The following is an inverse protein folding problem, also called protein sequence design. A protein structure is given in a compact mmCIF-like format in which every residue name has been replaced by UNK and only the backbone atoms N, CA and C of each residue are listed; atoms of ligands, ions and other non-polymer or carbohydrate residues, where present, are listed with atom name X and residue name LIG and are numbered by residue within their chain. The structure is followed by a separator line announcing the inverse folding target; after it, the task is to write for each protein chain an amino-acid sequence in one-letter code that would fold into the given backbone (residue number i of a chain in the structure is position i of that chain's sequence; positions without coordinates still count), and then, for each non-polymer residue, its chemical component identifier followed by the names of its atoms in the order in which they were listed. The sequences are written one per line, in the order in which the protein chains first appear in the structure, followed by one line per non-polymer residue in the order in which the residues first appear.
data_IF_868936494465
#
_entry.id   IF_868936494465
#
_cell.length_a   1.000
_cell.length_b   1.000
_cell.length_c   1.000
_cell.angle_alpha   90.00
_cell.angle_beta   90.00
_cell.angle_gamma   90.00
#
_symmetry.space_group_name_H-M   'P 1'
#
loop_
_entity.id
_entity.type
_entity.pdbx_description
1 polymer ?
#
# COMPACT_ATOMS: atom_id res chain seq x y z
N UNK A 1 -34.69 -7.66 -11.19
CA UNK A 1 -34.84 -8.86 -10.59
C UNK A 1 -33.54 -9.68 -10.72
N UNK A 2 -32.88 -10.00 -9.26
CA UNK A 2 -31.50 -10.72 -9.41
C UNK A 2 -30.95 -10.94 -8.60
N UNK A 3 -31.21 -10.86 -7.13
CA UNK A 3 -30.18 -11.20 -6.20
C UNK A 3 -31.43 -12.30 -5.15
N UNK A 4 -30.36 -13.93 -5.22
CA UNK A 4 -30.42 -14.91 -4.51
C UNK A 4 -30.08 -14.55 -2.84
N UNK A 5 -30.12 -13.76 -1.88
CA UNK A 5 -29.82 -13.67 -0.46
C UNK A 5 -28.97 -14.98 0.16
N UNK A 6 -27.81 -14.98 0.33
CA UNK A 6 -27.16 -15.75 1.00
C UNK A 6 -27.98 -15.40 2.27
N UNK A 7 -27.85 -16.55 3.03
CA UNK A 7 -28.54 -16.25 4.61
C UNK A 7 -29.85 -15.44 4.79
N UNK A 8 -30.62 -15.57 4.28
CA UNK A 8 -31.94 -14.91 3.94
C UNK A 8 -31.49 -13.42 4.12
N UNK A 9 -30.39 -12.51 3.77
CA UNK A 9 -30.13 -11.39 4.41
C UNK A 9 -29.22 -10.57 4.98
N UNK A 10 -28.44 -11.86 6.00
CA UNK A 10 -27.87 -11.47 6.86
C UNK A 10 -26.42 -11.81 6.67
N UNK A 11 -25.95 -12.63 5.20
CA UNK A 11 -24.85 -12.75 5.06
C UNK A 11 -24.64 -11.35 3.41
N UNK A 12 -23.88 -10.75 4.11
CA UNK A 12 -22.66 -10.35 3.17
C UNK A 12 -21.34 -11.08 3.24
N UNK A 13 -20.54 -11.45 2.23
CA UNK A 13 -19.10 -12.10 2.10
C UNK A 13 -18.18 -12.07 3.40
N UNK A 14 -18.42 -11.10 4.17
CA UNK A 14 -18.43 -11.38 5.86
C UNK A 14 -18.75 -12.68 6.59
N UNK A 15 -19.53 -13.40 6.34
CA UNK A 15 -19.69 -13.81 7.34
C UNK A 15 -19.35 -15.43 6.90
N UNK A 16 -19.45 -15.82 5.55
CA UNK A 16 -18.72 -17.31 5.02
C UNK A 16 -16.91 -17.05 5.20
N UNK A 17 -16.24 -15.95 4.62
CA UNK A 17 -15.02 -15.86 4.91
C UNK A 17 -14.87 -15.69 6.63
N UNK A 18 -15.20 -15.10 7.60
CA UNK A 18 -15.22 -15.69 8.90
C UNK A 18 -15.39 -16.95 9.50
N UNK A 19 -16.88 -17.71 9.11
CA UNK A 19 -16.52 -19.17 9.04
C UNK A 19 -15.17 -19.90 9.13
N UNK A 20 -14.77 -19.46 7.76
CA UNK A 20 -13.33 -20.34 6.77
C UNK A 20 -12.65 -20.16 7.86
N UNK A 21 -12.57 -18.88 8.49
CA UNK A 21 -11.37 -18.63 9.59
C UNK A 21 -11.65 -19.30 10.51
N UNK A 22 -12.35 -20.07 10.89
CA UNK A 22 -13.07 -20.93 12.03
C UNK A 22 -14.59 -20.16 13.04
N UNK A 23 -14.94 -19.10 12.37
CA UNK A 23 -16.33 -19.06 12.80
C UNK A 23 -16.04 -17.78 14.04
N UNK A 24 -15.08 -17.84 14.49
CA UNK A 24 -14.88 -17.49 16.21
C UNK A 24 -14.46 -15.70 15.72
N UNK A 25 -13.79 -15.62 14.26
CA UNK A 25 -13.03 -13.86 14.15
C UNK A 25 -14.00 -13.31 13.79
N UNK A 26 -13.93 -11.73 14.38
CA UNK A 26 -14.97 -10.77 13.88
C UNK A 26 -14.91 -10.28 12.48
N UNK A 27 -16.39 -9.60 12.07
CA UNK A 27 -16.55 -9.43 10.68
C UNK A 27 -15.28 -8.66 10.66
N UNK A 28 -14.52 -9.01 9.08
CA UNK A 28 -12.99 -8.85 8.63
C UNK A 28 -12.95 -7.27 8.28
N UNK A 29 -12.40 -6.24 9.16
CA UNK A 29 -12.12 -5.60 8.88
C UNK A 29 -10.89 -4.40 8.19
N UNK A 30 -10.39 -3.47 7.88
CA UNK A 30 -9.45 -2.90 7.51
C UNK A 30 -8.88 -1.74 8.18
N UNK A 31 -7.60 -1.19 8.28
CA UNK A 31 -7.07 0.51 9.19
C UNK A 31 -6.54 0.40 7.26
N UNK A 32 -6.51 1.76 7.20
CA UNK A 32 -5.83 3.07 6.24
C UNK A 32 -4.67 3.50 6.67
N UNK A 33 -3.84 3.03 6.18
CA UNK A 33 -2.75 4.33 6.55
C UNK A 33 -2.20 5.10 5.47
N UNK A 34 -2.40 6.62 5.87
CA UNK A 34 -2.31 7.58 5.09
C UNK A 34 -1.04 8.43 5.83
N UNK A 35 0.18 8.63 4.70
CA UNK A 35 1.13 9.23 5.53
C UNK A 35 1.49 10.83 4.11
N UNK A 36 1.77 11.75 4.88
CA UNK A 36 1.63 12.88 4.82
C UNK A 36 2.60 14.67 4.63
N UNK A 37 2.78 15.07 4.01
CA UNK A 37 4.14 16.00 3.99
C UNK A 37 3.64 17.11 3.37
N UNK A 38 3.10 17.83 4.18
CA UNK A 38 2.98 19.47 3.74
C UNK A 38 1.87 19.93 2.68
N UNK A 39 0.65 19.10 2.97
CA UNK A 39 -0.58 18.59 1.68
C UNK A 39 -1.64 18.73 2.58
N UNK A 40 -1.85 19.21 3.66
CA UNK A 40 -3.19 19.67 4.69
C UNK A 40 -4.37 19.31 3.98
N UNK A 41 -4.55 20.35 2.96
CA UNK A 41 -5.61 20.20 1.68
C UNK A 41 -6.05 19.31 1.16
N UNK A 42 -5.15 18.74 0.61
CA UNK A 42 -4.76 17.17 -0.32
C UNK A 42 -5.70 16.07 0.80
N UNK A 43 -4.94 15.78 1.91
CA UNK A 43 -4.86 15.36 2.97
C UNK A 43 -6.88 14.99 3.34
N UNK A 44 -7.30 16.43 3.79
CA UNK A 44 -8.63 16.32 4.28
C UNK A 44 -9.35 16.08 3.38
N UNK A 45 -9.36 16.36 1.83
CA UNK A 45 -10.02 15.91 0.93
C UNK A 45 -9.80 14.41 0.74
N UNK A 46 -9.02 14.01 0.73
CA UNK A 46 -8.83 12.38 0.09
C UNK A 46 -9.35 11.85 2.06
N UNK A 47 -8.98 12.35 2.81
CA UNK A 47 -10.13 11.29 3.84
C UNK A 47 -11.67 11.55 4.13
N UNK A 48 -11.92 12.96 3.46
CA UNK A 48 -13.48 13.12 3.54
C UNK A 48 -14.24 12.38 2.37
N UNK A 49 -13.28 11.87 1.39
CA UNK A 49 -14.15 10.95 0.68
C UNK A 49 -14.25 9.21 0.81
N UNK A 50 -13.49 9.27 1.93
CA UNK A 50 -13.58 8.01 3.08
C UNK A 50 -14.91 7.45 3.59
N UNK A 51 -15.98 8.65 3.80
CA UNK A 51 -17.25 8.17 4.23
C UNK A 51 -18.40 7.56 4.15
N UNK A 52 -18.59 6.30 5.09
CA UNK A 52 -19.15 5.54 4.41
C UNK A 52 -18.72 4.25 4.14
N UNK A 53 -17.42 4.32 3.73
CA UNK A 53 -16.58 3.16 3.35
C UNK A 53 -16.68 1.65 4.02
N UNK A 54 -17.47 1.20 3.36
CA UNK A 54 -17.54 -0.43 4.07
C UNK A 54 -16.46 -0.88 4.68
N UNK A 55 -16.44 -1.50 5.65
CA UNK A 55 -15.64 -2.80 6.23
C UNK A 55 -14.18 -1.77 6.98
N UNK A 56 -14.30 -0.16 6.52
CA UNK A 56 -12.89 0.75 7.34
C UNK A 56 -13.34 0.20 8.80
N UNK A 57 -12.08 0.41 9.57
CA UNK A 57 -12.03 0.25 10.80
C UNK A 57 -12.27 1.45 11.46
N UNK A 58 -10.66 2.30 10.74
CA UNK A 58 -10.07 3.57 11.47
C UNK A 58 -9.12 3.89 10.19
N UNK A 59 -9.02 5.30 10.20
CA UNK A 59 -8.12 5.65 9.52
C UNK A 59 -6.53 6.68 10.48
N UNK A 60 -5.21 5.85 9.67
CA UNK A 60 -3.90 6.24 10.70
C UNK A 60 -3.31 7.29 9.77
N UNK A 61 -3.54 8.47 10.31
CA UNK A 61 -2.71 9.40 9.42
C UNK A 61 -1.43 9.71 10.03
N UNK A 62 -0.30 9.24 8.80
CA UNK A 62 1.43 9.61 9.67
C UNK A 62 1.48 10.69 9.56
N UNK A 63 1.85 11.64 10.30
CA UNK A 63 2.38 13.13 10.17
C UNK A 63 3.87 13.45 9.58
N UNK A 64 4.13 13.30 8.67
CA UNK A 64 5.40 13.27 8.22
C UNK A 64 5.89 15.12 8.52
N UNK A 65 5.13 16.18 7.80
CA UNK A 65 5.55 17.63 8.06
C UNK A 65 6.41 17.97 9.22
N UNK A 66 7.03 19.06 9.35
CA UNK A 66 7.72 18.95 10.81
C UNK A 66 7.25 20.08 11.69
N UNK A 67 6.17 21.04 11.32
CA UNK A 67 5.07 21.63 11.95
C UNK A 67 3.93 20.39 12.26
N UNK A 68 3.58 20.43 13.31
CA UNK A 68 1.97 19.64 13.73
C UNK A 68 0.99 20.72 12.86
N UNK A 69 -0.16 19.87 12.86
CA UNK A 69 -1.47 20.66 12.24
C UNK A 69 -2.03 21.80 13.24
N UNK A 70 -2.61 22.44 11.79
CA UNK A 70 -2.79 23.89 12.64
C UNK A 70 -4.27 23.48 13.83
N UNK A 71 -4.23 23.82 14.66
CA UNK A 71 -5.11 23.94 15.97
C UNK A 71 -6.37 23.90 15.83
N UNK A 72 -6.91 24.91 15.20
CA UNK A 72 -8.04 25.18 14.41
C UNK A 72 -8.43 24.25 13.19
N UNK A 73 -7.90 22.95 13.03
CA UNK A 73 -7.75 21.98 11.80
C UNK A 73 -9.04 21.49 12.32
N UNK A 74 -10.43 21.27 11.34
CA UNK A 74 -10.97 20.42 12.24
C UNK A 74 -11.04 19.07 10.76
N UNK A 75 -10.90 17.86 11.51
CA UNK A 75 -10.86 16.88 10.63
C UNK A 75 -12.20 16.27 9.96
N UNK A 76 -12.40 15.83 8.71
CA UNK A 76 -13.91 15.51 8.33
C UNK A 76 -14.09 14.63 9.04
N UNK A 77 -15.48 13.98 9.66
CA UNK A 77 -16.26 12.99 10.33
C UNK A 77 -16.58 12.31 8.89
N UNK A 78 -15.97 11.38 9.10
CA UNK A 78 -15.65 9.81 8.10
C UNK A 78 -17.18 8.63 8.05
N UNK A 79 -17.41 8.66 9.43
CA UNK A 79 -18.01 7.66 10.40
C UNK A 79 -17.10 6.64 11.23
N UNK A 80 -15.67 6.87 11.23
CA UNK A 80 -14.81 5.69 11.82
C UNK A 80 -13.45 7.41 12.78
N UNK A 81 -13.31 6.55 13.48
CA UNK A 81 -12.02 7.35 14.02
C UNK A 81 -10.81 7.56 12.96
N UNK A 82 -10.29 8.87 12.91
CA UNK A 82 -8.95 9.55 12.71
C UNK A 82 -8.06 9.32 13.85
N UNK A 83 -6.93 8.58 13.68
CA UNK A 83 -5.83 9.05 14.78
C UNK A 83 -4.89 9.00 13.95
N UNK A 84 -4.52 10.43 14.46
CA UNK A 84 -2.66 11.72 14.01
C UNK A 84 -1.98 11.10 14.91
N UNK A 85 -1.10 10.68 14.33
CA UNK A 85 0.49 10.07 14.98
C UNK A 85 1.54 11.15 14.11
N UNK A 86 2.20 12.23 14.86
CA UNK A 86 3.42 12.88 14.67
C UNK A 86 4.61 12.13 14.42
N UNK A 87 5.18 12.31 13.11
CA UNK A 87 6.41 11.14 13.10
C UNK A 87 7.57 12.22 13.46
N UNK A 88 8.62 11.81 14.30
CA UNK A 88 9.62 12.33 14.64
C UNK A 88 10.58 13.13 13.96
N UNK A 89 10.49 12.70 12.51
CA UNK A 89 11.26 13.32 11.41
C UNK A 89 10.70 12.50 10.07
N UNK A 90 11.10 12.96 9.05
CA UNK A 90 10.53 12.62 7.67
C UNK A 90 10.99 11.86 7.30
N UNK A 91 10.12 10.43 7.16
CA UNK A 91 11.21 9.60 6.49
C UNK A 91 9.56 8.74 6.13
N UNK A 92 9.87 8.30 4.71
CA UNK A 92 8.98 7.47 3.94
C UNK A 92 8.57 5.78 5.28
N UNK A 93 9.72 5.33 5.88
CA UNK A 93 9.23 4.02 6.48
C UNK A 93 8.58 4.40 7.23
N UNK A 94 8.16 5.62 7.85
CA UNK A 94 6.74 5.60 9.14
C UNK A 94 6.04 5.48 8.79
N UNK A 95 5.18 5.47 7.57
CA UNK A 95 4.07 4.42 6.99
C UNK A 95 3.88 2.98 7.54
N UNK A 96 5.45 2.35 7.30
CA UNK A 96 5.50 0.98 8.16
C UNK A 96 5.83 0.53 9.67
N UNK A 97 5.62 1.78 9.86
CA UNK A 97 5.95 0.98 11.73
C UNK A 97 4.75 0.34 12.16
N UNK A 98 5.30 -0.36 13.18
CA UNK A 98 3.89 -1.54 13.88
C UNK A 98 3.04 -0.71 14.83
N UNK A 99 2.24 0.57 14.32
CA UNK A 99 1.59 1.08 15.10
C UNK A 99 0.40 0.11 16.47
N UNK A 100 0.59 0.31 17.33
CA UNK A 100 -0.23 -0.28 18.26
C UNK A 100 -1.63 0.06 17.85
N UNK A 101 -2.04 1.08 17.25
CA UNK A 101 -3.69 1.37 16.63
C UNK A 101 -4.05 0.99 15.44
N UNK A 102 -3.29 -0.17 15.01
CA UNK A 102 -3.66 -1.12 13.76
C UNK A 102 -3.75 -2.58 14.46
N UNK A 103 -5.04 -2.11 14.65
CA UNK A 103 -5.70 -4.13 15.68
C UNK A 103 -5.93 -4.84 14.20
N UNK A 104 -6.32 -4.71 13.03
CA UNK A 104 -6.92 -4.93 11.48
C UNK A 104 -5.48 -5.79 10.87
N UNK A 105 -5.76 -7.08 10.69
CA UNK A 105 -4.85 -7.75 9.64
C UNK A 105 -4.46 -6.82 8.88
N UNK A 106 -5.41 -6.47 7.83
CA UNK A 106 -5.49 -5.75 6.78
C UNK A 106 -4.97 -4.55 6.74
N UNK A 107 -4.14 -3.43 6.02
CA UNK A 107 -3.48 -2.02 6.01
C UNK A 107 -3.90 -1.89 4.48
N UNK A 108 -4.74 -1.23 4.16
CA UNK A 108 -4.64 -0.60 3.00
C UNK A 108 -3.66 0.76 3.26
N UNK A 109 -2.36 0.19 2.67
CA UNK A 109 -1.45 2.00 2.49
C UNK A 109 -1.63 2.91 1.54
N UNK A 110 -1.94 3.84 1.53
CA UNK A 110 -1.99 4.90 0.34
C UNK A 110 -1.41 5.83 0.79
N UNK A 111 -0.71 6.95 -0.50
CA UNK A 111 -0.61 8.15 -0.84
C UNK A 111 -1.57 9.08 -0.71
N UNK A 112 -1.22 10.42 0.04
CA UNK A 112 -2.12 11.08 0.38
C UNK A 112 -3.02 12.03 -0.93
N UNK A 113 -2.58 11.92 -2.27
CA UNK A 113 -2.93 11.91 -2.98
C UNK A 113 -3.26 11.09 -3.97
N UNK A 114 -3.36 9.65 -3.44
CA UNK A 114 -3.96 8.82 -4.51
C UNK A 114 -5.80 8.59 -4.55
N UNK A 115 -6.33 8.59 -5.84
CA UNK A 115 -7.59 8.81 -6.43
C UNK A 115 -8.76 6.98 -6.50
N UNK A 116 -8.85 6.89 -5.09
CA UNK A 116 -9.26 5.40 -5.06
C UNK A 116 -11.04 5.42 -4.71
N UNK A 117 -11.67 4.93 -5.84
CA UNK A 117 -13.13 4.74 -5.51
C UNK A 117 -13.28 3.96 -4.26
N UNK A 118 -14.67 3.57 -3.68
CA UNK A 118 -15.14 2.80 -2.70
C UNK A 118 -15.32 1.34 -3.53
N UNK A 119 -15.50 1.26 -4.50
CA UNK A 119 -15.83 -0.61 -5.61
C UNK A 119 -14.15 -0.72 -5.43
N UNK A 120 -13.27 0.33 -5.97
CA UNK A 120 -12.08 -0.12 -6.42
C UNK A 120 -11.39 -0.37 -4.49
N UNK A 121 -11.54 -0.16 -3.63
CA UNK A 121 -10.61 -0.15 -2.43
C UNK A 121 -11.57 -1.57 -1.98
N UNK A 122 -13.00 -1.72 -1.57
CA UNK A 122 -13.57 -2.61 -1.73
C UNK A 122 -13.08 -4.04 -3.00
N UNK A 123 -12.98 -3.95 -3.48
CA UNK A 123 -12.38 -4.75 -4.69
C UNK A 123 -11.27 -5.17 -4.48
N UNK A 124 -10.01 -4.25 -4.02
CA UNK A 124 -8.71 -4.81 -3.69
C UNK A 124 -8.68 -5.42 -2.37
N UNK A 125 -9.64 -5.39 -1.04
CA UNK A 125 -9.84 -6.00 -0.26
C UNK A 125 -10.22 -7.21 -0.11
N UNK A 126 -11.24 -7.18 -0.90
CA UNK A 126 -12.00 -8.42 -1.20
C UNK A 126 -10.53 -9.41 -1.52
N UNK A 127 -9.92 -9.31 -2.79
CA UNK A 127 -8.82 -9.68 -3.48
C UNK A 127 -7.88 -10.09 -2.01
N UNK A 128 -7.45 -9.21 -1.30
CA UNK A 128 -6.64 -9.43 -0.40
C UNK A 128 -7.30 -10.77 0.40
N UNK A 129 -7.93 -10.83 0.76
CA UNK A 129 -8.81 -11.96 1.76
C UNK A 129 -8.29 -13.34 1.21
N UNK A 130 -8.23 -13.66 -0.05
CA UNK A 130 -7.25 -14.61 -1.22
C UNK A 130 -6.27 -14.94 -0.72
N UNK A 131 -5.64 -14.32 -0.80
CA UNK A 131 -4.12 -13.59 -0.89
C UNK A 131 -3.47 -13.23 0.29
N UNK A 132 -3.51 -13.29 1.73
CA UNK A 132 -3.13 -12.37 2.80
C UNK A 132 -1.81 -12.50 2.61
N UNK A 133 -1.16 -13.30 2.70
CA UNK A 133 0.45 -13.40 2.65
C UNK A 133 1.49 -12.74 1.52
N UNK A 134 0.39 -11.65 0.15
CA UNK A 134 1.36 -10.80 -0.57
C UNK A 134 0.44 -9.52 -0.63
N UNK A 135 1.36 -8.83 -1.74
CA UNK A 135 0.86 -6.92 -1.87
C UNK A 135 -0.21 -7.30 -2.78
N UNK A 136 -0.90 -6.53 -2.25
CA UNK A 136 -2.38 -6.53 -3.79
C UNK A 136 -2.78 -5.16 -3.52
N UNK A 137 -2.34 -4.80 -4.86
CA UNK A 137 -2.80 -3.14 -4.88
C UNK A 137 -2.36 -3.05 -6.68
N UNK A 138 -2.94 -1.99 -6.56
CA UNK A 138 -3.30 -1.64 -8.16
C UNK A 138 -1.87 -0.98 -9.11
N UNK A 139 -1.01 0.02 -8.50
CA UNK A 139 -0.04 0.26 -9.24
C UNK A 139 0.94 -0.96 -9.61
N UNK A 140 1.02 -1.73 -10.91
CA UNK A 140 2.11 -2.48 -10.75
C UNK A 140 3.40 -2.21 -11.63
N UNK A 141 4.14 -2.55 -11.71
CA UNK A 141 5.36 -2.44 -11.66
C UNK A 141 6.60 -3.61 -11.70
N UNK A 142 7.47 -3.61 -12.59
CA UNK A 142 8.46 -4.67 -13.04
C UNK A 142 10.15 -4.30 -12.40
N UNK A 143 11.39 -5.18 -11.97
CA UNK A 143 12.37 -5.62 -12.72
C UNK A 143 12.79 -5.79 -13.47
N UNK A 144 13.56 -5.77 -14.65
CA UNK A 144 14.25 -6.38 -15.69
C UNK A 144 15.95 -6.39 -15.88
N UNK A 145 16.30 -7.14 -15.80
CA UNK A 145 17.62 -7.40 -15.93
C UNK A 145 18.21 -6.50 -17.16
N UNK A 146 19.21 -5.69 -16.95
CA UNK A 146 19.78 -4.92 -18.22
C UNK A 146 21.18 -5.11 -18.70
N UNK A 147 21.06 -5.65 -19.97
CA UNK A 147 22.70 -6.25 -20.30
C UNK A 147 23.57 -4.96 -20.63
N UNK A 148 22.92 -4.56 -20.99
CA UNK A 148 23.34 -2.72 -21.97
C UNK A 148 23.24 -1.60 -21.13
N UNK A 149 22.73 -1.41 -20.12
CA UNK A 149 23.70 -0.51 -19.00
C UNK A 149 24.01 -1.32 -17.41
N UNK A 150 25.15 -0.97 -17.54
CA UNK A 150 25.78 -1.97 -16.01
C UNK A 150 25.51 -3.13 -15.88
N UNK A 151 25.02 -4.13 -16.81
CA UNK A 151 25.27 -5.62 -16.49
C UNK A 151 23.49 -5.63 -14.69
N UNK A 152 23.08 -4.84 -14.71
CA UNK A 152 22.13 -4.55 -13.18
C UNK A 152 20.78 -4.76 -13.49
N UNK A 153 20.35 -5.22 -12.65
CA UNK A 153 18.95 -5.07 -12.34
C UNK A 153 18.27 -3.48 -12.40
N UNK A 154 17.48 -2.93 -13.01
CA UNK A 154 17.17 -1.75 -13.48
C UNK A 154 15.23 -1.92 -12.91
N UNK A 155 14.62 -0.88 -11.91
CA UNK A 155 13.55 -0.75 -12.22
C UNK A 155 12.49 -0.02 -13.50
N UNK A 156 11.57 -0.81 -13.68
CA UNK A 156 10.79 -0.27 -14.78
C UNK A 156 9.10 -0.15 -14.62
N UNK A 157 8.96 1.11 -15.66
CA UNK A 157 7.25 1.20 -14.92
C UNK A 157 6.64 1.31 -16.26
N UNK A 158 7.35 0.89 -17.63
CA UNK A 158 6.83 1.01 -18.65
C UNK A 158 5.89 0.01 -18.76
N UNK A 159 4.69 -0.15 -19.55
CA UNK A 159 3.50 -0.51 -20.39
C UNK A 159 4.14 -2.28 -20.28
N UNK A 160 3.83 -3.62 -19.34
CA UNK A 160 4.63 -4.68 -19.52
C UNK A 160 3.35 -5.80 -19.63
N UNK A 161 3.82 -6.97 -20.19
CA UNK A 161 2.30 -8.17 -19.90
C UNK A 161 2.97 -8.93 -18.14
N UNK A 162 4.21 -8.15 -17.71
CA UNK A 162 4.82 -9.01 -16.50
C UNK A 162 4.92 -7.81 -15.40
N UNK A 163 5.03 -8.04 -14.14
CA UNK A 163 4.46 -7.43 -13.05
C UNK A 163 5.65 -7.85 -11.95
N UNK A 164 6.67 -7.02 -11.52
CA UNK A 164 6.68 -8.10 -10.19
C UNK A 164 7.19 -6.85 -8.48
N UNK A 165 6.26 -6.18 -8.90
CA UNK A 165 6.26 -5.39 -7.47
C UNK A 165 4.29 -4.13 -7.49
N UNK A 166 4.34 -4.11 -6.64
CA UNK A 166 2.91 -3.50 -6.41
C UNK A 166 2.97 -2.13 -5.67
N UNK A 167 3.32 -1.02 -5.78
CA UNK A 167 4.03 -0.33 -5.04
C UNK A 167 2.53 -0.14 -3.89
N UNK A 168 2.98 0.47 -2.65
CA UNK A 168 2.02 0.53 -1.72
C UNK A 168 1.76 2.14 -1.46
N UNK A 169 1.80 2.84 -2.39
CA UNK A 169 0.92 4.08 -2.15
C UNK A 169 -0.18 4.20 -2.93
N UNK A 170 -0.81 2.55 -2.94
CA UNK A 170 -2.05 1.89 -3.12
C UNK A 170 -2.32 0.58 -2.61
N UNK A 171 -2.27 0.06 -1.71
CA UNK A 171 -2.18 -1.73 -1.84
C UNK A 171 -2.48 -1.88 -0.50
N UNK A 172 -3.18 -2.93 -0.13
CA UNK A 172 -3.42 -3.57 1.04
C UNK A 172 -2.17 -4.62 1.08
N UNK A 173 -1.22 -4.69 2.58
CA UNK A 173 -0.35 -5.44 2.88
C UNK A 173 -1.13 -6.05 4.45
N UNK A 174 -0.73 -6.85 5.04
CA UNK A 174 -0.54 -7.89 5.90
C UNK A 174 0.13 -7.15 7.26
N UNK A 175 -0.68 -6.50 8.60
CA UNK A 175 0.24 -5.98 9.62
C UNK A 175 1.47 -6.38 9.84
N UNK A 176 1.52 -8.01 10.05
CA UNK A 176 2.77 -8.14 9.97
C UNK A 176 3.43 -8.16 9.36
N UNK A 177 3.48 -7.14 8.00
CA UNK A 177 4.70 -7.20 7.27
C UNK A 177 5.20 -5.98 7.69
N UNK A 178 4.07 -4.49 8.38
CA UNK A 178 4.83 -3.31 9.32
C UNK A 178 5.72 -3.93 10.04
N UNK A 179 5.77 -4.77 11.19
CA UNK A 179 6.44 -5.37 12.06
C UNK A 179 8.16 -5.89 12.03
N UNK A 180 7.71 -6.57 10.91
CA UNK A 180 8.95 -7.19 9.93
C UNK A 180 9.48 -6.45 9.33
N UNK A 181 9.11 -5.36 8.53
CA UNK A 181 9.82 -4.21 8.22
C UNK A 181 11.01 -3.22 9.18
N UNK A 182 9.32 -3.14 10.11
CA UNK A 182 10.42 -2.46 11.46
C UNK A 182 11.63 -2.74 12.12
N UNK A 183 11.41 -4.63 12.37
CA UNK A 183 12.17 -5.10 13.44
C UNK A 183 12.99 -6.34 12.39
N UNK A 184 12.82 -6.67 11.41
CA UNK A 184 13.85 -7.58 10.80
C UNK A 184 14.57 -7.35 9.42
N UNK A 185 13.76 -6.34 8.79
CA UNK A 185 14.52 -5.80 7.60
C UNK A 185 15.82 -5.27 7.77
N UNK A 186 16.97 -5.48 7.41
CA UNK A 186 17.88 -4.97 7.61
C UNK A 186 18.05 -3.47 7.57
N UNK A 187 18.79 -2.89 8.99
CA UNK A 187 18.76 -1.95 9.18
C UNK A 187 19.24 -0.72 7.69
N UNK A 188 20.20 -1.32 7.02
CA UNK A 188 20.99 -0.60 5.89
C UNK A 188 19.88 -0.55 4.76
N UNK A 189 18.77 -1.16 4.41
CA UNK A 189 18.18 -0.86 3.72
C UNK A 189 17.16 0.25 4.22
N UNK A 190 16.75 0.43 5.36
CA UNK A 190 15.85 1.45 5.85
C UNK A 190 16.45 2.75 5.45
N UNK A 191 17.76 2.96 6.23
CA UNK A 191 18.50 4.06 5.80
C UNK A 191 18.91 4.00 4.34
N UNK A 192 18.91 3.50 3.42
CA UNK A 192 19.01 3.78 2.12
C UNK A 192 17.57 4.42 1.42
N UNK A 193 16.59 3.93 1.94
CA UNK A 193 15.44 4.28 1.80
C UNK A 193 14.95 5.94 2.23
N UNK A 194 15.99 6.38 3.58
CA UNK A 194 15.82 7.67 3.89
C UNK A 194 16.61 8.70 3.35
N UNK A 195 18.06 7.48 2.83
CA UNK A 195 19.02 8.72 2.14
C UNK A 195 18.70 8.95 0.87
N UNK A 196 17.74 7.93 0.21
CA UNK A 196 17.11 8.87 -1.69
C UNK A 196 15.46 9.24 -1.01
N UNK A 197 15.01 9.19 0.00
CA UNK A 197 13.76 9.54 0.36
C UNK A 197 12.94 8.50 -0.62
N UNK A 198 13.02 7.85 -0.96
CA UNK A 198 12.67 6.66 -1.97
C UNK A 198 12.71 5.07 -1.51
N UNK A 199 11.70 4.50 -2.77
CA UNK A 199 12.00 2.76 -2.70
C UNK A 199 11.28 2.02 -1.31
N UNK A 200 11.03 2.88 -0.29
CA UNK A 200 10.02 2.31 0.52
C UNK A 200 9.21 0.96 0.08
N UNK A 201 8.41 1.56 -0.50
CA UNK A 201 7.56 0.27 -1.65
C UNK A 201 8.35 -0.94 -1.95
N UNK A 202 9.54 -0.76 -3.06
CA UNK A 202 10.38 -1.90 -3.15
C UNK A 202 10.74 -2.60 -1.89
N UNK A 203 11.52 -2.02 -1.13
CA UNK A 203 11.92 -2.66 -0.02
C UNK A 203 10.70 -4.08 0.74
N UNK A 204 9.97 -3.17 0.58
CA UNK A 204 8.25 -4.01 0.87
C UNK A 204 8.14 -4.99 0.51
N UNK A 205 8.21 -5.23 -1.17
CA UNK A 205 8.12 -6.39 -2.40
C UNK A 205 9.35 -6.99 -1.51
N UNK A 206 9.98 -6.31 -2.00
CA UNK A 206 11.60 -7.63 -1.48
C UNK A 206 11.18 -8.35 -0.55
N UNK A 207 10.92 -7.79 0.68
CA UNK A 207 11.02 -8.03 2.20
C UNK A 207 9.82 -9.32 2.09
N UNK A 208 8.52 -9.23 0.83
CA UNK A 208 7.54 -9.99 1.22
C UNK A 208 7.68 -11.46 0.20
N UNK A 209 8.07 -10.87 -0.72
CA UNK A 209 8.59 -11.84 -2.24
C UNK A 209 9.84 -12.36 -1.37
N UNK A 210 10.79 -12.19 -0.26
CA UNK A 210 11.81 -13.05 0.19
C UNK A 210 11.04 -13.70 1.08
N UNK A 211 10.03 -13.57 1.69
CA UNK A 211 9.13 -14.52 2.89
C UNK A 211 8.26 -15.54 2.30
N UNK A 212 7.56 -14.86 1.27
CA UNK A 212 6.93 -15.79 0.64
C UNK A 212 6.99 -16.53 -0.51
N UNK A 213 8.03 -16.77 -1.07
CA UNK A 213 8.23 -16.74 -2.25
C UNK A 213 7.42 -16.88 -3.52
N UNK A 214 6.30 -16.09 -2.87
CA UNK A 214 5.28 -15.37 -4.35
C UNK A 214 5.24 -14.29 -4.96
N UNK A 215 5.30 -13.68 -5.87
CA UNK A 215 4.67 -12.26 -6.33
C UNK A 215 4.17 -11.98 -6.01
N UNK A 216 3.75 -10.39 -6.26
CA UNK A 216 2.22 -9.74 -6.01
C UNK A 216 1.11 -9.91 -6.73
N UNK A 217 0.03 -9.52 -6.08
CA UNK A 217 -1.14 -9.26 -7.10
C UNK A 217 -1.41 -7.98 -7.17
N UNK A 218 -1.81 -8.31 -8.60
CA UNK A 218 -2.28 -7.10 -9.57
C UNK A 218 -3.57 -6.77 -9.69
N UNK A 219 -4.60 -5.38 -9.21
CA UNK A 219 -5.63 -5.67 -9.12
C UNK A 219 -6.26 -4.45 -9.95
N UNK A 220 -7.10 -4.22 -10.91
CA UNK A 220 -7.43 -3.32 -12.29
C UNK A 220 -7.85 -1.85 -10.85
N UNK A 221 -7.49 -1.01 -11.29
CA UNK A 221 -8.06 0.32 -11.36
C UNK A 221 -8.85 0.55 -12.40
N UNK A 222 -10.07 2.34 -12.45
CA UNK A 222 -10.76 2.60 -13.75
C UNK A 222 -9.75 3.85 -13.76
N UNK A 223 -9.28 4.11 -12.56
CA UNK A 223 -8.53 5.50 -13.01
C UNK A 223 -6.86 5.67 -12.95
N UNK A 224 -6.04 6.18 -13.84
CA UNK A 224 -4.67 7.12 -13.89
C UNK A 224 -4.60 7.46 -12.33
N UNK A 225 -3.50 7.24 -11.59
CA UNK A 225 -2.77 7.52 -10.03
C UNK A 225 -2.60 9.20 -10.48
N UNK A 226 -2.85 10.05 -11.14
CA UNK A 226 -2.63 11.13 -11.31
C UNK A 226 -3.34 12.11 -10.12
N UNK A 227 -2.51 13.15 -9.68
CA UNK A 227 -3.10 14.10 -8.56
C UNK A 227 -2.92 15.51 -9.55
N UNK A 228 -4.52 16.33 -9.67
CA UNK A 228 -4.48 17.35 -10.41
C UNK A 228 -4.01 18.44 -9.85
N UNK A 229 -4.23 18.54 -8.28
CA UNK A 229 -3.86 19.46 -7.40
C UNK A 229 -2.09 19.28 -7.00
N UNK A 230 -1.46 18.54 -6.97
CA UNK A 230 -0.48 18.36 -6.58
C UNK A 230 1.10 19.09 -7.15
N UNK A 231 1.48 20.39 -6.60
CA UNK A 231 2.18 20.85 -7.03
C UNK A 231 3.71 20.52 -7.37
N UNK A 232 4.61 19.55 -7.12
CA UNK A 232 5.37 18.91 -7.25
C UNK A 232 5.05 17.27 -6.47
N UNK A 233 5.72 16.29 -7.17
CA UNK A 233 5.43 14.80 -6.74
C UNK A 233 6.99 14.32 -7.16
N UNK A 234 7.27 13.59 -6.01
CA UNK A 234 8.76 12.48 -5.75
C UNK A 234 9.25 12.29 -7.18
N UNK A 235 8.05 11.40 -7.94
CA UNK A 235 7.97 11.53 -9.46
C UNK A 235 8.36 11.97 -10.28
N UNK A 236 8.52 13.22 -10.35
CA UNK A 236 8.34 14.45 -11.36
C UNK A 236 10.37 14.84 -11.19
N UNK A 237 11.16 14.08 -10.05
CA UNK A 237 12.71 14.12 -10.12
C UNK A 237 13.34 13.33 -11.14
N UNK A 238 13.77 13.83 -11.77
CA UNK A 238 15.15 13.57 -13.03
C UNK A 238 15.79 12.24 -12.32
N UNK A 239 15.67 12.47 -11.05
CA UNK A 239 16.91 11.19 -10.52
C UNK A 239 15.73 10.12 -9.70
N UNK A 240 14.81 10.30 -9.59
CA UNK A 240 13.70 9.13 -9.06
C UNK A 240 13.86 8.06 -9.48
N UNK A 241 13.70 8.05 -10.98
CA UNK A 241 14.04 6.57 -11.40
C UNK A 241 15.32 5.91 -11.42
N UNK A 242 16.49 6.44 -11.62
CA UNK A 242 17.96 6.08 -11.36
C UNK A 242 18.18 5.88 -9.72
N UNK A 243 17.57 6.50 -8.92
CA UNK A 243 17.81 5.97 -7.55
C UNK A 243 16.55 4.87 -7.36
N UNK A 244 15.43 4.07 -8.21
CA UNK A 244 15.05 3.21 -7.82
C UNK A 244 16.06 2.18 -8.80
N UNK A 245 16.84 1.99 -9.78
CA UNK A 245 17.84 1.29 -10.15
C UNK A 245 18.47 1.23 -8.59
N UNK A 246 19.23 1.98 -8.40
CA UNK A 246 20.44 1.71 -7.24
C UNK A 246 19.63 1.08 -6.48
N UNK A 247 19.11 1.05 -5.33
CA UNK A 247 17.77 0.64 -4.39
C UNK A 247 17.27 -1.06 -5.09
N UNK A 248 17.33 -1.24 -5.83
CA UNK A 248 17.14 -2.69 -6.56
C UNK A 248 18.47 -3.82 -6.05
N UNK A 249 19.37 -2.68 -6.97
CA UNK A 249 20.72 -3.57 -7.02
C UNK A 249 21.25 -3.62 -5.33
N UNK A 250 21.12 -2.54 -5.04
CA UNK A 250 21.83 -2.46 -3.14
C UNK A 250 21.20 -3.46 -2.29
N UNK A 251 19.46 -3.59 -2.67
CA UNK A 251 18.45 -4.28 -1.44
C UNK A 251 19.13 -5.96 -2.13
N UNK A 252 18.92 -6.09 -3.44
CA UNK A 252 19.48 -7.34 -3.80
C UNK A 252 21.26 -7.97 -3.28
N UNK A 253 21.76 -7.12 -3.24
CA UNK A 253 23.35 -7.15 -2.35
C UNK A 253 23.22 -7.59 -1.06
N UNK A 254 22.19 -6.80 -0.69
CA UNK A 254 21.90 -7.07 1.10
C UNK A 254 21.62 -8.24 1.16
N UNK A 255 20.95 -8.47 0.16
CA UNK A 255 19.56 -10.22 0.73
C UNK A 255 20.43 -11.19 -0.04
N UNK A 256 21.28 -10.93 -0.80
CA UNK A 256 22.54 -12.05 -1.49
C UNK A 256 21.81 -12.75 -2.71
N UNK A 257 20.64 -12.13 -3.10
CA UNK A 257 20.06 -12.57 -4.49
C UNK A 257 19.10 -11.99 -4.67
N UNK A 258 18.35 -11.76 -6.14
CA UNK A 258 17.08 -11.38 -6.11
C UNK A 258 15.71 -11.79 -5.97
N UNK A 259 15.15 -11.11 -5.03
CA UNK A 259 13.92 -11.94 -4.24
C UNK A 259 12.60 -11.68 -5.29
N UNK A 260 12.61 -10.71 -5.59
CA UNK A 260 11.29 -10.25 -6.73
C UNK A 260 11.42 -11.71 -7.98
N UNK A 261 9.72 -11.89 -7.57
CA UNK A 261 9.23 -12.79 -8.72
C UNK A 261 8.29 -12.04 -9.91
N UNK A 262 8.61 -12.09 -11.15
CA UNK A 262 7.91 -11.93 -12.44
C UNK A 262 5.96 -12.65 -11.95
N UNK A 263 4.75 -11.70 -12.31
CA UNK A 263 3.74 -12.66 -12.79
C UNK A 263 3.54 -11.83 -13.85
N UNK A 264 2.15 -12.70 -14.16
CA UNK A 264 1.53 -11.90 -15.47
C UNK A 264 -0.15 -12.27 -14.98
N UNK A 265 -0.08 -12.75 -13.48
CA UNK A 265 -1.55 -12.71 -12.60
C UNK A 265 -2.18 -11.43 -12.15
N UNK A 266 -3.21 -11.13 -12.87
CA UNK A 266 -4.34 -9.61 -12.80
C UNK A 266 -5.65 -10.13 -12.39
N UNK A 267 -6.10 -9.38 -11.10
CA UNK A 267 -7.39 -9.73 -10.45
C UNK A 267 -8.19 -8.91 -11.46
N UNK A 268 -9.31 -9.08 -11.89
CA UNK A 268 -10.19 -7.86 -12.52
C UNK A 268 -11.54 -7.60 -12.18
N UNK A 269 -12.32 -7.09 -11.97
CA UNK A 269 -13.38 -6.76 -10.75
C UNK A 269 -14.72 -7.21 -12.19
N UNK A 270 -15.41 -8.23 -10.99
CA UNK A 270 -16.51 -9.17 -12.48
C UNK A 270 -17.72 -7.92 -12.58
N UNK A 271 -17.53 -7.06 -11.63
CA UNK A 271 -18.74 -5.93 -12.37
C UNK A 271 -18.42 -4.76 -13.34
N UNK A 272 -17.67 -5.00 -13.95
CA UNK A 272 -17.01 -3.91 -15.25
C UNK A 272 -16.90 -4.67 -16.02
#
# INVERSE_FOLDING_TARGET
MGFRPIGKGAGGAGKEFSEALGGNYPREQFTIVMLTYEREQVLINSLARLYGLPYLNKVLVVWNSPKPPMEDLKWPDIGVPIHVIKAPRNSLNNRFLPFDAIETEAVLSVDDDAHLRHDEIMFGFRVWREHRDRVVGFPGRFHAWDQNYHNAWNYNSNYSCELSMVLTGAAFIHKHYTYLYTHWLPQAIRDKVDEYMNCEDIAMNFLISHLTRKPPVKVTSRWTFRCPGCPVSLSEDDTHFQERHKCINFFSQVFGYMPLLNTQYRADSILF
#
